data_IF_714860827753
#
_entry.id   IF_714860827753
#
_cell.length_a   1.000
_cell.length_b   1.000
_cell.length_c   1.000
_cell.angle_alpha   90.00
_cell.angle_beta   90.00
_cell.angle_gamma   90.00
#
_symmetry.space_group_name_H-M   'P 1'
#
loop_
_entity.id
_entity.type
_entity.pdbx_description
1 polymer ?
#
# COMPACT_ATOMS: atom_id res chain seq x y z
N UNK A 1 5.40 -5.51 7.86
CA UNK A 1 6.20 -6.14 7.00
C UNK A 1 6.45 -6.33 5.82
N UNK A 2 7.02 -6.50 4.79
CA UNK A 2 6.60 -6.75 3.36
C UNK A 2 6.58 -8.34 3.66
N UNK A 3 5.63 -8.59 2.81
CA UNK A 3 5.66 -10.12 2.13
C UNK A 3 6.76 -10.85 1.51
N UNK A 4 7.21 -11.90 2.10
CA UNK A 4 8.45 -12.27 1.81
C UNK A 4 7.81 -13.45 0.35
N UNK A 5 8.23 -13.03 -0.86
CA UNK A 5 8.68 -13.40 -2.04
C UNK A 5 10.01 -14.34 -2.71
N UNK A 6 9.34 -14.88 -3.19
CA UNK A 6 10.59 -15.66 -4.41
C UNK A 6 11.41 -14.94 -5.58
N UNK A 7 12.75 -14.50 -5.83
CA UNK A 7 12.75 -13.89 -7.06
C UNK A 7 12.85 -14.97 -8.33
N UNK A 8 11.83 -15.20 -8.84
CA UNK A 8 11.47 -16.01 -10.32
C UNK A 8 11.93 -15.29 -10.95
N UNK A 9 12.03 -16.01 -12.66
CA UNK A 9 12.41 -15.49 -14.04
C UNK A 9 11.14 -16.13 -14.73
N UNK A 10 9.82 -15.37 -14.68
CA UNK A 10 8.86 -15.54 -15.25
C UNK A 10 9.06 -16.35 -17.17
N UNK A 11 8.19 -17.50 -17.21
CA UNK A 11 8.62 -18.34 -18.60
C UNK A 11 8.01 -17.04 -19.75
N UNK A 12 6.71 -16.27 -19.25
CA UNK A 12 6.22 -15.54 -20.40
C UNK A 12 6.10 -13.90 -19.71
N UNK A 13 6.74 -13.31 -20.40
CA UNK A 13 6.85 -12.13 -19.50
C UNK A 13 5.33 -11.31 -19.94
N UNK A 14 4.20 -11.24 -21.01
CA UNK A 14 3.24 -10.53 -21.06
C UNK A 14 2.26 -11.04 -20.44
N UNK A 15 2.25 -12.44 -19.66
CA UNK A 15 1.34 -13.03 -18.47
C UNK A 15 1.91 -12.41 -17.51
N UNK A 16 3.33 -12.39 -17.20
CA UNK A 16 3.50 -11.44 -15.76
C UNK A 16 2.80 -10.67 -15.86
N UNK A 17 3.29 -9.86 -16.68
CA UNK A 17 2.76 -8.37 -16.84
C UNK A 17 0.87 -8.20 -16.85
N UNK A 18 -0.27 -8.75 -17.27
CA UNK A 18 -1.57 -9.35 -17.12
C UNK A 18 -1.44 -9.11 -15.68
N UNK A 19 -0.36 -10.44 -14.88
CA UNK A 19 -0.71 -10.47 -13.63
C UNK A 19 -0.88 -9.45 -12.53
N UNK A 20 0.45 -8.83 -13.08
CA UNK A 20 1.10 -7.24 -12.25
C UNK A 20 -0.35 -6.38 -12.56
N UNK A 21 -1.06 -6.07 -14.10
CA UNK A 21 -2.02 -5.53 -14.15
C UNK A 21 -3.49 -5.87 -13.78
N UNK A 22 -3.63 -7.14 -13.62
CA UNK A 22 -5.04 -8.05 -12.70
C UNK A 22 -5.07 -7.36 -11.03
N UNK A 23 -3.17 -7.30 -10.70
CA UNK A 23 -3.37 -6.99 -9.27
C UNK A 23 -3.77 -5.56 -8.74
N UNK A 24 -3.29 -4.32 -10.06
CA UNK A 24 -3.78 -3.25 -9.60
C UNK A 24 -5.23 -3.10 -9.53
N UNK A 25 -5.63 -3.46 -10.34
CA UNK A 25 -7.09 -3.85 -10.41
C UNK A 25 -7.63 -4.49 -9.10
N UNK A 26 -7.20 -5.72 -8.75
CA UNK A 26 -8.00 -5.58 -7.46
C UNK A 26 -7.44 -4.74 -6.38
N UNK A 27 -6.37 -4.11 -6.46
CA UNK A 27 -5.93 -3.27 -5.67
C UNK A 27 -6.48 -1.67 -5.82
N UNK A 28 -7.04 -1.56 -6.93
CA UNK A 28 -8.26 -0.56 -7.28
C UNK A 28 -9.60 -0.19 -6.60
N UNK A 29 -10.23 -1.57 -6.23
CA UNK A 29 -11.27 -2.44 -6.13
C UNK A 29 -11.18 -2.52 -4.96
N UNK A 30 -10.05 -2.67 -4.15
CA UNK A 30 -10.39 -3.09 -2.80
C UNK A 30 -10.06 -1.43 -1.90
N UNK A 31 -9.16 -0.46 -2.21
CA UNK A 31 -8.76 0.78 -2.47
C UNK A 31 -9.99 1.32 -1.91
N UNK A 32 -11.06 1.56 -3.32
CA UNK A 32 -12.23 1.98 -3.33
C UNK A 32 -13.24 1.77 -2.49
N UNK A 33 -13.40 0.86 -2.21
CA UNK A 33 -14.26 -0.11 -1.26
C UNK A 33 -13.71 0.81 0.21
N UNK A 34 -12.14 1.02 0.61
CA UNK A 34 -12.12 1.26 2.03
C UNK A 34 -12.25 2.57 2.18
N UNK A 35 -11.95 3.53 1.20
CA UNK A 35 -12.05 4.95 0.94
C UNK A 35 -14.07 5.37 1.08
N UNK A 36 -14.63 4.43 0.60
CA UNK A 36 -15.94 4.58 1.01
C UNK A 36 -16.88 4.39 1.89
N UNK A 37 -15.84 3.22 2.69
CA UNK A 37 -16.18 2.91 4.42
C UNK A 37 -15.72 4.16 5.33
N UNK A 38 -14.19 4.51 4.77
CA UNK A 38 -13.85 5.62 5.59
C UNK A 38 -14.99 7.24 5.50
N UNK A 39 -14.70 7.21 3.81
CA UNK A 39 -16.01 8.35 4.18
C UNK A 39 -17.20 8.27 4.99
N UNK A 40 -17.43 7.07 5.58
CA UNK A 40 -18.63 7.13 6.20
C UNK A 40 -18.20 6.97 7.58
N UNK A 41 -17.42 6.70 8.09
CA UNK A 41 -17.14 6.77 9.56
C UNK A 41 -15.90 8.06 9.94
N UNK A 42 -15.55 8.35 9.07
CA UNK A 42 -13.72 9.55 9.56
C UNK A 42 -13.85 10.42 8.59
N UNK A 43 -14.99 10.61 7.56
CA UNK A 43 -15.19 11.82 6.49
C UNK A 43 -14.23 11.80 5.13
N UNK A 44 -14.76 12.92 4.69
CA UNK A 44 -14.14 12.91 2.91
C UNK A 44 -12.42 13.20 3.11
N UNK A 45 -12.55 13.97 3.88
CA UNK A 45 -10.63 14.02 3.30
C UNK A 45 -10.11 13.06 3.89
N UNK A 46 -10.21 11.89 4.99
CA UNK A 46 -9.57 11.36 5.14
C UNK A 46 -9.78 9.87 4.15
N UNK A 47 -10.68 9.39 3.79
CA UNK A 47 -11.25 9.09 1.99
C UNK A 47 -10.23 9.57 0.98
N UNK A 48 -9.88 10.86 0.46
CA UNK A 48 -9.31 11.15 -0.30
C UNK A 48 -7.67 10.59 0.10
N UNK A 49 -7.23 10.37 0.68
CA UNK A 49 -5.99 9.71 1.28
C UNK A 49 -5.96 8.51 0.59
N UNK A 50 -7.13 7.45 0.62
CA UNK A 50 -6.72 6.21 -0.48
C UNK A 50 -7.76 6.26 -1.35
N UNK A 51 -7.95 7.26 -2.15
CA UNK A 51 -8.39 7.90 -3.36
C UNK A 51 -6.40 8.16 -4.13
N UNK A 52 -6.05 8.81 -3.08
CA UNK A 52 -5.24 9.44 -3.98
C UNK A 52 -4.18 8.13 -3.95
N UNK A 53 -3.87 7.85 -3.37
CA UNK A 53 -2.80 5.98 -3.52
C UNK A 53 -3.62 4.87 -4.96
N UNK A 54 -4.78 5.07 -5.82
CA UNK A 54 -5.29 4.93 -6.47
C UNK A 54 -4.92 5.78 -7.79
N UNK A 55 -4.59 7.35 -7.52
CA UNK A 55 -4.08 8.02 -8.73
C UNK A 55 -2.83 7.60 -8.84
N UNK A 56 -1.81 7.88 -7.74
CA UNK A 56 -0.49 7.01 -7.97
C UNK A 56 -0.46 5.82 -8.86
N UNK A 57 -0.64 4.55 -8.47
CA UNK A 57 -0.68 3.33 -9.15
C UNK A 57 -1.05 3.42 -10.55
N UNK A 58 -2.46 4.28 -10.51
CA UNK A 58 -2.58 4.28 -11.86
C UNK A 58 -1.82 5.45 -12.65
N UNK A 59 -0.87 6.03 -12.29
CA UNK A 59 0.35 6.87 -13.11
C UNK A 59 0.73 5.88 -14.23
N UNK A 60 0.93 6.69 -15.43
CA UNK A 60 1.57 5.65 -16.35
C UNK A 60 3.08 5.67 -16.50
N UNK A 61 3.70 6.42 -15.90
CA UNK A 61 5.12 6.82 -15.52
C UNK A 61 5.65 5.33 -14.43
N UNK A 62 4.69 4.99 -13.52
CA UNK A 62 5.05 4.21 -12.35
C UNK A 62 4.61 2.49 -12.92
N UNK A 63 3.36 3.06 -13.43
CA UNK A 63 3.18 1.32 -14.67
C UNK A 63 4.28 1.01 -15.28
N UNK A 64 4.69 1.79 -16.18
CA UNK A 64 5.40 1.68 -17.39
C UNK A 64 6.98 1.49 -16.70
N UNK A 65 7.32 1.93 -15.28
CA UNK A 65 8.41 1.03 -15.30
C UNK A 65 8.55 0.03 -14.41
N UNK A 66 7.55 -0.40 -14.13
CA UNK A 66 7.19 -1.98 -13.40
C UNK A 66 7.02 -2.90 -14.85
N UNK A 67 6.12 -2.47 -15.71
CA UNK A 67 6.05 -3.14 -16.82
C UNK A 67 7.05 -3.33 -17.50
N UNK A 68 8.18 -2.08 -17.61
CA UNK A 68 9.33 -2.30 -18.69
C UNK A 68 10.46 -3.58 -17.47
N UNK A 69 10.61 -3.74 -16.15
CA UNK A 69 11.08 -4.65 -15.63
C UNK A 69 10.82 -5.64 -15.94
N UNK A 70 9.60 -6.15 -15.76
CA UNK A 70 8.72 -7.16 -15.93
C UNK A 70 9.03 -7.64 -17.22
N UNK A 71 8.90 -7.00 -18.42
CA UNK A 71 9.67 -7.81 -19.66
C UNK A 71 11.49 -7.83 -20.10
N UNK A 72 12.01 -7.05 -18.84
CA UNK A 72 13.58 -7.31 -18.85
C UNK A 72 13.49 -9.06 -18.01
N UNK A 73 12.67 -9.55 -17.24
CA UNK A 73 12.23 -11.20 -17.08
C UNK A 73 12.48 -11.14 -15.44
N UNK A 74 11.95 -9.54 -14.99
CA UNK A 74 11.42 -10.02 -13.04
C UNK A 74 10.29 -10.13 -13.37
N UNK A 75 10.30 -11.27 -12.26
CA UNK A 75 8.34 -11.68 -11.86
C UNK A 75 7.97 -10.04 -10.94
N UNK A 76 6.26 -10.01 -11.31
CA UNK A 76 5.88 -8.94 -10.62
C UNK A 76 5.90 -8.21 -9.67
N UNK A 77 6.73 -9.42 -8.55
CA UNK A 77 6.82 -9.12 -6.74
C UNK A 77 8.42 -8.22 -6.75
N UNK A 78 8.91 -9.13 -7.72
CA UNK A 78 10.02 -8.04 -7.52
C UNK A 78 10.45 -6.66 -8.39
N UNK A 79 9.16 -6.55 -9.34
CA UNK A 79 9.16 -5.63 -9.94
C UNK A 79 8.67 -4.24 -9.53
N UNK A 80 7.50 -4.58 -8.87
CA UNK A 80 6.55 -3.52 -8.03
C UNK A 80 7.60 -3.17 -6.82
N UNK A 81 8.14 -4.18 -5.80
CA UNK A 81 9.22 -3.86 -4.63
C UNK A 81 10.18 -2.63 -5.54
N UNK A 82 10.87 -3.18 -5.96
CA UNK A 82 12.08 -2.12 -6.79
C UNK A 82 11.65 -0.92 -7.36
N UNK A 83 10.76 -0.88 -7.94
CA UNK A 83 9.96 0.68 -8.57
C UNK A 83 9.49 1.08 -7.55
N UNK A 84 8.83 0.90 -6.24
CA UNK A 84 8.24 1.32 -5.25
C UNK A 84 9.41 2.12 -4.35
N UNK A 85 10.47 0.97 -4.07
CA UNK A 85 11.75 1.31 -3.54
C UNK A 85 12.66 2.72 -4.07
N UNK A 86 12.44 2.86 -5.08
CA UNK A 86 13.17 3.77 -6.06
C UNK A 86 12.25 5.28 -6.18
N UNK A 87 11.13 5.52 -6.20
CA UNK A 87 10.32 6.18 -5.58
C UNK A 87 10.12 6.42 -4.02
N UNK A 88 10.36 5.72 -3.28
CA UNK A 88 10.12 5.97 -1.62
C UNK A 88 11.48 6.82 -1.65
N UNK A 89 12.82 6.41 -2.18
CA UNK A 89 14.04 6.98 -1.82
C UNK A 89 13.94 8.06 -2.26
N UNK A 90 13.66 8.61 -3.66
CA UNK A 90 13.17 9.62 -4.12
C UNK A 90 12.22 11.04 -3.85
N UNK A 91 11.65 10.43 -3.07
CA UNK A 91 10.59 11.74 -1.99
C UNK A 91 11.26 11.75 -1.09
N UNK A 92 12.42 10.49 -0.30
CA UNK A 92 12.96 11.25 1.07
C UNK A 92 14.30 11.61 0.51
N UNK A 93 14.75 12.23 -0.04
CA UNK A 93 15.84 12.88 -0.43
C UNK A 93 15.21 14.14 -0.34
N UNK A 94 14.06 14.59 -0.82
CA UNK A 94 13.28 16.39 -0.72
C UNK A 94 13.60 16.66 0.82
N UNK A 95 13.47 18.20 1.54
CA UNK A 95 12.90 18.28 2.50
C UNK A 95 11.60 18.71 2.62
N UNK A 96 10.94 18.58 1.10
CA UNK A 96 9.37 19.05 1.73
C UNK A 96 8.42 18.22 2.35
N UNK A 97 7.70 18.27 3.34
CA UNK A 97 6.91 17.43 4.13
C UNK A 97 5.83 16.67 3.30
N UNK A 98 5.27 17.52 2.13
CA UNK A 98 4.07 16.32 1.43
C UNK A 98 4.78 15.66 0.27
N UNK A 99 6.27 16.02 -0.02
CA UNK A 99 6.74 14.79 -0.90
C UNK A 99 7.34 13.74 0.18
N UNK A 100 7.89 13.76 1.21
CA UNK A 100 7.83 12.96 2.20
C UNK A 100 6.69 12.34 2.78
N UNK A 101 5.31 12.71 2.50
CA UNK A 101 4.21 11.99 2.80
C UNK A 101 3.98 11.15 1.66
N UNK A 102 4.35 11.36 0.38
CA UNK A 102 3.75 10.14 -0.86
C UNK A 102 5.20 9.16 -0.69
N UNK A 103 6.26 9.18 -0.32
CA UNK A 103 6.85 7.63 0.11
C UNK A 103 6.35 7.14 1.56
N UNK A 104 5.62 7.46 2.51
CA UNK A 104 4.75 6.99 3.74
C UNK A 104 3.32 6.42 2.46
N UNK A 105 2.75 6.86 1.65
CA UNK A 105 2.02 6.29 0.54
C UNK A 105 2.60 5.17 -0.25
N UNK A 106 3.21 5.48 -0.82
CA UNK A 106 4.01 4.56 -1.64
C UNK A 106 4.14 3.39 -0.82
N UNK A 107 4.90 3.51 0.07
CA UNK A 107 4.98 2.55 1.00
C UNK A 107 3.64 1.55 1.38
N UNK A 108 2.51 2.08 1.72
CA UNK A 108 1.29 1.21 2.05
C UNK A 108 0.87 0.80 0.75
N UNK A 109 0.98 1.41 -0.50
CA UNK A 109 1.14 0.55 -1.86
C UNK A 109 2.05 -0.24 -1.86
N UNK A 110 3.27 -0.82 -1.84
CA UNK A 110 4.40 -1.57 -1.93
C UNK A 110 3.55 -2.57 -1.42
N UNK A 111 3.25 -2.40 -0.44
CA UNK A 111 2.63 -3.70 0.39
C UNK A 111 1.58 -4.22 0.52
N UNK A 112 0.42 -3.64 -0.18
CA UNK A 112 -0.66 -3.93 -0.59
C UNK A 112 -0.53 -4.79 -1.51
N UNK A 113 -0.23 -4.29 -2.64
CA UNK A 113 0.49 -4.63 -4.06
C UNK A 113 1.02 -6.10 -3.98
N UNK A 114 2.27 -5.88 -3.04
CA UNK A 114 3.29 -7.24 -2.74
C UNK A 114 1.96 -8.59 -2.24
N UNK A 115 1.74 -7.97 -1.32
CA UNK A 115 0.49 -9.04 -0.16
C UNK A 115 -1.01 -9.64 -1.83
N UNK A 116 -1.42 -8.63 -2.72
CA UNK A 116 -2.20 -9.08 -3.40
C UNK A 116 -1.45 -10.31 -4.21
N UNK A 117 0.17 -9.99 -4.77
CA UNK A 117 0.52 -10.96 -6.01
C UNK A 117 0.84 -11.97 -4.95
N UNK A 118 1.49 -11.90 -3.59
CA UNK A 118 2.12 -13.42 -2.95
C UNK A 118 0.53 -14.15 -2.72
N UNK A 119 -0.65 -13.92 -2.77
CA UNK A 119 -1.83 -14.05 -1.88
C UNK A 119 -1.94 -14.27 -0.50
N UNK A 120 -1.06 -13.57 0.03
CA UNK A 120 -0.85 -13.37 2.00
C UNK A 120 -1.70 -12.23 2.20
N UNK A 121 -2.64 -13.16 3.00
CA UNK A 121 -3.88 -12.82 3.39
C UNK A 121 -3.60 -11.61 4.50
N UNK A 122 -3.64 -10.58 5.10
CA UNK A 122 -3.30 -9.72 6.05
C UNK A 122 -4.57 -9.82 7.11
N UNK A 123 -4.20 -9.84 8.50
CA UNK A 123 -5.14 -10.39 9.77
C UNK A 123 -5.57 -9.21 9.52
N UNK A 124 -6.94 -9.28 9.34
CA UNK A 124 -7.71 -7.84 9.29
C UNK A 124 -8.31 -7.21 10.71
N UNK A 125 -7.26 -6.26 10.84
CA UNK A 125 -7.41 -5.49 12.07
C UNK A 125 -9.39 -4.79 12.62
N UNK A 126 -10.09 -5.08 11.46
CA UNK A 126 -11.67 -5.44 11.77
C UNK A 126 -12.05 -6.58 12.34
N UNK A 127 -11.21 -7.28 12.68
CA UNK A 127 -12.06 -8.98 13.30
C UNK A 127 -11.12 -8.58 14.86
N UNK A 128 -10.07 -7.76 15.34
CA UNK A 128 -9.42 -7.49 16.43
C UNK A 128 -10.69 -7.84 17.45
N UNK A 129 -10.57 -8.28 18.73
CA UNK A 129 -11.45 -8.59 19.89
C UNK A 129 -11.76 -7.32 20.64
N UNK A 130 -12.70 -6.97 20.95
CA UNK A 130 -12.94 -5.51 21.64
C UNK A 130 -12.56 -5.16 22.82
N UNK A 131 -11.48 -4.44 23.01
CA UNK A 131 -10.43 -4.20 24.09
C UNK A 131 -9.31 -4.29 23.77
N UNK A 132 -8.96 -4.47 22.35
CA UNK A 132 -7.65 -4.82 21.98
C UNK A 132 -6.60 -3.28 21.79
N UNK A 133 -5.78 -3.79 22.04
CA UNK A 133 -4.42 -2.71 21.89
C UNK A 133 -3.23 -2.96 20.94
N UNK A 134 -3.50 -2.33 19.73
CA UNK A 134 -2.70 -2.15 18.54
C UNK A 134 -1.26 -1.61 18.83
N UNK A 135 -0.25 -2.52 18.83
CA UNK A 135 0.70 -2.25 18.57
C UNK A 135 1.61 -2.31 17.00
N UNK A 136 2.08 -0.93 16.76
CA UNK A 136 2.99 -1.27 15.46
C UNK A 136 3.58 0.14 15.70
N UNK A 137 4.76 -0.47 14.56
CA UNK A 137 5.93 0.59 14.50
C UNK A 137 5.65 1.70 13.48
N UNK A 138 4.66 1.33 13.18
CA UNK A 138 3.93 2.58 12.02
C UNK A 138 2.70 2.07 11.25
N UNK A 139 1.32 3.32 11.94
CA UNK A 139 0.84 3.27 10.84
C UNK A 139 -0.01 3.82 9.75
N UNK A 140 0.00 2.53 8.47
CA UNK A 140 -0.04 3.24 6.93
C UNK A 140 -1.96 3.23 7.27
N UNK A 141 -1.96 4.76 5.99
CA UNK A 141 -3.88 4.51 5.97
C UNK A 141 -4.43 3.73 5.68
N UNK A 142 -4.13 2.43 4.70
CA UNK A 142 -4.76 1.18 4.83
C UNK A 142 -5.57 0.47 5.97
N UNK A 143 -3.97 0.48 7.02
CA UNK A 143 -4.29 -0.26 8.31
C UNK A 143 -5.31 0.89 9.45
N UNK A 144 -5.23 1.84 9.47
CA UNK A 144 -6.10 3.56 9.76
C UNK A 144 -7.20 3.07 9.28
N UNK A 145 -7.74 3.04 8.51
CA UNK A 145 -8.74 2.44 7.77
C UNK A 145 -9.72 1.09 8.04
N UNK A 146 -8.84 0.28 8.37
CA UNK A 146 -9.60 -1.09 9.16
C UNK A 146 -9.85 -1.02 10.21
N UNK A 147 -9.39 0.24 11.28
CA UNK A 147 -9.59 0.37 12.81
C UNK A 147 -11.33 0.77 13.19
N UNK A 148 -11.97 -0.47 13.76
CA UNK A 148 -13.21 0.13 14.23
C UNK A 148 -13.03 0.05 15.63
N UNK A 149 -12.99 1.66 16.05
CA UNK A 149 -13.00 1.94 17.50
C UNK A 149 -13.58 1.55 18.33
N UNK A 150 -14.82 0.91 18.52
CA UNK A 150 -15.49 0.25 19.01
C UNK A 150 -14.82 -0.61 19.83
N UNK A 151 -13.69 -1.69 19.09
CA UNK A 151 -12.85 -3.16 19.15
C UNK A 151 -11.25 -2.51 20.21
N UNK A 152 -11.02 -0.70 19.34
CA UNK A 152 -9.85 -0.60 20.13
C UNK A 152 -9.33 0.01 21.36
N UNK A 153 -8.85 -0.43 21.92
CA UNK A 153 -8.70 0.31 23.77
C UNK A 153 -7.92 1.24 23.56
N UNK A 154 -6.98 0.92 22.47
CA UNK A 154 -5.78 1.95 22.53
C UNK A 154 -4.43 1.37 20.96
N UNK A 155 -3.92 2.57 20.73
CA UNK A 155 -3.07 2.65 19.94
C UNK A 155 -1.25 2.85 20.39
N UNK A 156 -0.52 2.19 20.43
CA UNK A 156 1.11 2.57 20.72
C UNK A 156 2.03 2.33 19.66
N UNK A 157 2.12 3.35 18.66
CA UNK A 157 3.06 3.82 17.52
C UNK A 157 4.45 3.97 18.06
N UNK A 158 5.51 3.43 17.16
CA UNK A 158 7.08 3.44 17.69
C UNK A 158 7.28 4.70 16.63
N UNK A 159 6.74 5.10 15.90
CA UNK A 159 6.83 5.86 15.10
C UNK A 159 5.72 7.03 15.06
N UNK A 160 6.00 8.44 15.29
CA UNK A 160 4.77 9.65 15.20
C UNK A 160 5.65 10.49 15.17
N UNK A 161 4.84 11.63 14.33
CA UNK A 161 5.38 12.60 13.66
C UNK A 161 4.01 13.72 13.51
N UNK A 162 4.20 14.81 13.22
CA UNK A 162 3.07 15.84 12.81
C UNK A 162 2.49 15.60 11.20
N UNK A 163 3.49 14.69 10.77
CA UNK A 163 2.65 14.54 9.76
C UNK A 163 2.17 12.52 9.21
N UNK A 164 2.11 12.43 10.52
CA UNK A 164 1.30 11.44 10.88
C UNK A 164 -0.29 10.78 10.65
N UNK A 165 -0.77 9.90 9.67
CA UNK A 165 -1.99 9.80 9.49
C UNK A 165 -2.37 9.07 10.75
N UNK A 166 -2.26 8.90 12.02
CA UNK A 166 -2.70 7.82 13.45
C UNK A 166 -3.21 8.84 14.24
#
# INVERSE_FOLDING_TARGET
>A
ELPVYEKTKPADAAAEVERFQSAVDVFTEKTMQMADRMRLSAGQKNAEILEGHVVMISDPFMQDEIKEKIMQGMCAEQAVDEVCAQFIEMFNMTEDELTMQRATDIRDIRIRLLRILTGTQEKDIREVPAGTIIVAKDLTPSMTAGIVKENVAGIINETGGVTSHS
#
